data_IF_319929233701
#
_entry.id   IF_319929233701
#
_cell.length_a   1.000
_cell.length_b   1.000
_cell.length_c   1.000
_cell.angle_alpha   90.00
_cell.angle_beta   90.00
_cell.angle_gamma   90.00
#
_symmetry.space_group_name_H-M   'P 1'
#
loop_
_entity.id
_entity.type
_entity.pdbx_description
1 polymer ?
#
# COMPACT_ATOMS: atom_id res chain seq x y z
N UNK A 1 53.41 19.92 19.20
CA UNK A 1 52.25 21.00 18.70
C UNK A 1 52.33 20.91 17.05
N UNK A 2 53.63 21.29 16.32
CA UNK A 2 52.80 21.32 15.04
C UNK A 2 52.68 19.32 14.47
N UNK A 3 53.85 18.39 15.28
CA UNK A 3 53.56 17.32 15.17
C UNK A 3 52.00 16.19 15.33
N UNK A 4 51.30 17.11 16.90
CA UNK A 4 50.39 16.65 17.19
C UNK A 4 49.22 17.32 15.72
N UNK A 5 49.00 18.43 15.50
CA UNK A 5 48.05 19.26 14.74
C UNK A 5 47.68 18.12 13.64
N UNK A 6 49.40 18.10 12.90
CA UNK A 6 49.13 17.03 11.66
C UNK A 6 48.93 15.58 11.74
N UNK A 7 49.13 14.99 13.34
CA UNK A 7 48.48 13.77 13.70
C UNK A 7 47.00 13.74 12.70
N UNK A 8 46.50 14.79 14.38
CA UNK A 8 45.03 15.11 13.98
C UNK A 8 44.43 14.74 12.90
N UNK A 9 45.02 16.22 12.17
CA UNK A 9 44.69 15.98 10.51
C UNK A 9 44.52 14.77 9.48
N UNK A 10 45.56 14.49 9.89
CA UNK A 10 45.64 12.90 9.19
C UNK A 10 44.88 11.40 9.77
N UNK A 11 44.58 11.80 10.86
CA UNK A 11 43.56 10.76 12.02
C UNK A 11 42.16 11.08 11.03
N UNK A 12 41.90 12.64 10.89
CA UNK A 12 40.48 12.97 10.30
C UNK A 12 40.67 12.47 8.59
N UNK A 13 41.27 13.02 8.25
CA UNK A 13 40.90 12.53 6.60
C UNK A 13 41.21 10.97 6.47
N UNK A 14 41.68 9.61 7.07
CA UNK A 14 41.18 8.72 7.19
C UNK A 14 40.05 8.37 7.39
N UNK A 15 39.49 8.94 8.44
CA UNK A 15 37.91 8.70 8.71
C UNK A 15 36.99 9.04 7.45
N UNK A 16 37.44 10.38 7.32
CA UNK A 16 36.77 11.04 5.96
C UNK A 16 36.53 9.85 4.39
N UNK A 17 38.10 9.80 4.33
CA UNK A 17 38.05 8.50 3.35
C UNK A 17 37.61 7.18 3.84
N UNK A 18 37.23 6.80 4.58
CA UNK A 18 36.81 5.77 4.98
C UNK A 18 35.02 6.10 4.92
N UNK A 19 34.66 7.03 5.42
CA UNK A 19 33.02 7.43 5.15
C UNK A 19 32.71 7.55 3.25
N UNK A 20 34.13 8.78 3.12
CA UNK A 20 33.49 8.87 1.31
C UNK A 20 33.72 7.17 0.62
N UNK A 21 34.63 6.68 0.79
CA UNK A 21 34.55 4.98 0.29
C UNK A 21 33.12 4.50 0.54
N UNK A 22 32.96 4.34 1.73
CA UNK A 22 31.42 3.61 1.60
C UNK A 22 30.15 4.29 1.14
N UNK A 23 30.53 5.54 0.80
CA UNK A 23 29.49 6.10 -0.09
C UNK A 23 29.26 5.83 -1.74
N UNK A 24 31.05 5.62 -2.04
CA UNK A 24 31.28 5.19 -3.62
C UNK A 24 30.68 3.43 -3.57
N UNK A 25 31.04 2.79 -2.41
CA UNK A 25 30.90 1.84 -2.73
C UNK A 25 29.25 0.90 -2.78
N UNK A 26 28.47 1.90 -1.99
CA UNK A 26 27.10 1.70 -1.96
C UNK A 26 26.15 2.86 -2.58
N UNK A 27 26.90 3.66 -3.88
CA UNK A 27 26.42 4.12 -4.64
C UNK A 27 25.15 3.53 -5.79
N UNK A 28 25.17 2.66 -5.92
CA UNK A 28 24.53 1.60 -6.23
C UNK A 28 23.22 1.16 -5.85
N UNK A 29 23.25 1.15 -4.53
CA UNK A 29 22.13 0.26 -3.30
C UNK A 29 21.06 0.87 -3.48
N UNK A 30 19.93 0.16 -3.45
CA UNK A 30 18.83 1.02 -3.38
C UNK A 30 18.43 1.43 -2.04
N UNK A 31 18.00 3.11 -1.77
CA UNK A 31 17.68 3.31 -0.70
C UNK A 31 19.12 4.08 0.25
N UNK A 32 20.05 3.73 -0.17
CA UNK A 32 21.20 3.84 0.60
C UNK A 32 21.31 5.76 0.65
N UNK A 33 21.88 6.11 1.71
CA UNK A 33 21.52 7.61 2.12
C UNK A 33 23.34 7.61 2.74
N UNK A 34 23.43 8.90 1.85
CA UNK A 34 25.11 9.38 1.76
C UNK A 34 25.48 9.72 3.46
N UNK A 35 26.48 9.39 3.62
CA UNK A 35 27.22 9.43 5.33
C UNK A 35 28.32 10.89 4.68
N UNK A 36 27.82 12.00 5.63
CA UNK A 36 29.03 13.23 5.82
C UNK A 36 29.55 13.05 6.87
N UNK A 37 31.46 13.72 6.77
CA UNK A 37 31.82 13.28 8.30
C UNK A 37 31.83 14.68 8.62
N UNK A 38 31.36 15.08 10.00
CA UNK A 38 31.60 16.18 10.82
C UNK A 38 32.75 16.59 11.59
N UNK A 39 33.43 17.69 11.28
CA UNK A 39 34.97 18.02 11.55
C UNK A 39 34.43 18.65 12.57
N UNK A 40 35.52 18.89 14.03
CA UNK A 40 35.25 20.27 14.99
C UNK A 40 36.83 20.23 15.09
N UNK A 41 37.00 21.15 15.36
CA UNK A 41 38.35 22.15 16.03
C UNK A 41 38.92 21.83 17.60
N UNK A 42 39.58 20.88 17.82
CA UNK A 42 40.33 21.03 19.01
C UNK A 42 41.12 22.62 19.49
N UNK A 43 40.04 22.46 20.72
CA UNK A 43 40.45 23.65 21.65
C UNK A 43 41.56 23.53 22.48
N UNK A 44 42.13 23.88 22.68
CA UNK A 44 43.40 23.72 24.09
C UNK A 44 43.29 24.96 25.05
N UNK A 45 42.50 25.38 26.14
CA UNK A 45 42.68 26.44 26.98
C UNK A 45 43.97 26.24 27.78
N UNK A 46 45.42 26.70 27.35
CA UNK A 46 46.34 27.25 28.16
C UNK A 46 45.74 28.32 29.24
N UNK A 47 45.45 27.78 30.58
CA UNK A 47 45.63 28.82 31.38
C UNK A 47 46.55 30.21 31.26
N UNK A 48 46.13 31.33 30.59
CA UNK A 48 47.23 31.95 30.35
C UNK A 48 46.46 33.42 29.24
N UNK A 49 46.20 34.50 29.64
CA UNK A 49 45.81 35.49 29.20
C UNK A 49 46.70 35.91 27.72
N UNK A 50 46.44 35.66 26.61
CA UNK A 50 47.29 36.22 25.67
C UNK A 50 46.06 35.44 24.00
N UNK A 51 45.64 36.69 23.31
CA UNK A 51 44.64 36.97 22.55
C UNK A 51 45.10 36.19 21.36
N UNK A 52 46.18 35.34 21.39
CA UNK A 52 46.66 34.05 19.88
C UNK A 52 47.50 33.10 20.38
N UNK A 53 46.27 32.59 20.69
CA UNK A 53 46.91 30.73 20.80
C UNK A 53 46.12 30.30 19.32
N UNK A 54 47.34 29.37 18.93
CA UNK A 54 47.53 28.48 17.20
C UNK A 54 46.12 27.77 17.97
N UNK A 55 45.55 27.24 17.03
CA UNK A 55 44.51 26.32 17.11
C UNK A 55 45.65 24.47 17.73
N UNK A 56 45.02 23.79 17.90
CA UNK A 56 45.42 22.84 18.37
C UNK A 56 45.19 21.07 17.71
N UNK A 57 43.99 21.34 16.32
CA UNK A 57 44.08 20.18 15.58
C UNK A 57 42.69 20.23 15.04
N UNK A 58 42.30 19.14 14.71
CA UNK A 58 41.15 18.90 13.92
C UNK A 58 40.55 17.73 14.71
N UNK A 59 39.44 17.26 15.13
CA UNK A 59 38.47 15.66 15.22
C UNK A 59 37.54 15.77 14.87
N UNK A 60 37.33 14.56 13.91
CA UNK A 60 36.24 13.49 13.23
C UNK A 60 34.85 13.79 14.64
N UNK A 61 34.41 14.75 14.52
CA UNK A 61 33.32 14.61 15.71
C UNK A 61 31.84 13.16 15.09
N UNK A 62 31.03 13.52 14.55
CA UNK A 62 30.03 12.44 14.05
C UNK A 62 30.30 12.18 12.56
N UNK A 63 29.41 11.46 11.94
CA UNK A 63 28.90 11.00 10.65
C UNK A 63 27.62 11.32 11.05
N UNK A 64 26.72 11.82 10.25
CA UNK A 64 25.44 12.26 9.45
C UNK A 64 25.30 11.97 8.19
N UNK A 65 24.40 11.10 8.32
CA UNK A 65 23.16 10.47 7.32
C UNK A 65 22.41 11.79 6.23
N UNK A 66 22.50 12.03 5.37
CA UNK A 66 21.51 12.76 4.45
C UNK A 66 20.47 11.53 3.98
N UNK A 67 19.10 12.34 4.45
CA UNK A 67 18.05 11.59 4.39
C UNK A 67 17.64 12.57 2.98
N UNK A 68 18.16 13.48 2.05
CA UNK A 68 17.45 13.74 0.84
C UNK A 68 17.39 12.99 -0.16
N UNK A 69 15.84 13.21 -0.96
CA UNK A 69 15.76 12.08 -1.58
C UNK A 69 16.66 11.68 -3.09
N UNK A 70 16.52 10.64 -3.15
CA UNK A 70 17.56 9.37 -4.44
C UNK A 70 16.80 9.78 -5.52
N UNK A 71 16.94 9.50 -6.53
CA UNK A 71 16.57 9.14 -7.70
C UNK A 71 15.37 7.69 -8.14
N UNK A 72 14.64 7.96 -8.91
CA UNK A 72 13.85 7.11 -8.95
C UNK A 72 13.90 5.76 -10.41
N UNK A 73 13.73 5.37 -9.84
CA UNK A 73 14.48 3.63 -11.03
C UNK A 73 12.86 2.45 -10.98
N UNK A 74 12.14 2.68 -12.36
CA UNK A 74 10.98 1.99 -12.04
C UNK A 74 11.49 0.44 -12.41
N UNK A 75 10.92 -0.25 -12.14
CA UNK A 75 11.08 -1.68 -12.03
C UNK A 75 9.58 -2.79 -12.66
N UNK A 76 10.41 -4.27 -12.76
CA UNK A 76 8.75 -4.99 -13.08
C UNK A 76 8.39 -5.63 -11.74
N UNK A 77 8.81 -5.32 -10.88
CA UNK A 77 8.26 -6.13 -9.36
C UNK A 77 7.43 -4.91 -8.55
N UNK A 78 6.08 -5.84 -8.20
CA UNK A 78 4.55 -5.10 -7.83
C UNK A 78 5.18 -4.39 -6.48
N UNK A 79 6.48 -5.50 -5.98
CA UNK A 79 6.72 -4.98 -3.98
C UNK A 79 7.84 -4.03 -3.96
N UNK A 80 8.27 -4.05 -5.21
CA UNK A 80 9.36 -2.66 -5.13
C UNK A 80 8.45 -1.44 -4.88
N UNK A 81 8.80 -0.69 -3.48
CA UNK A 81 8.06 0.44 -3.35
C UNK A 81 9.27 1.46 -2.65
N UNK A 82 8.80 2.35 -3.55
CA UNK A 82 9.64 4.21 -3.27
C UNK A 82 8.99 4.66 -2.32
N UNK A 83 9.21 5.85 -1.70
CA UNK A 83 8.71 6.83 -0.86
C UNK A 83 9.15 7.96 -1.85
N UNK A 84 8.26 8.77 -1.75
CA UNK A 84 8.07 9.71 -2.72
C UNK A 84 7.67 10.67 -1.17
N UNK A 85 8.89 11.75 -1.07
CA UNK A 85 8.56 12.59 0.10
C UNK A 85 9.60 12.31 1.46
N UNK A 86 9.07 12.32 2.43
CA UNK A 86 9.58 12.41 3.79
C UNK A 86 9.03 11.03 4.14
N UNK A 87 9.79 10.05 5.00
CA UNK A 87 9.13 9.02 5.80
C UNK A 87 10.24 7.82 5.71
N UNK A 88 10.21 6.89 6.07
CA UNK A 88 10.96 5.73 6.49
C UNK A 88 10.04 4.05 6.27
N UNK A 89 10.25 3.14 5.52
CA UNK A 89 9.41 1.95 5.79
C UNK A 89 9.69 1.43 6.86
N UNK A 90 8.73 0.78 7.81
CA UNK A 90 9.13 0.26 9.48
C UNK A 90 8.66 -1.17 9.12
N UNK A 91 10.20 -2.00 9.73
CA UNK A 91 10.15 -3.25 9.43
C UNK A 91 10.77 -3.60 11.22
N UNK A 92 10.37 -5.26 10.44
CA UNK A 92 10.61 -6.00 11.94
C UNK A 92 11.41 -6.65 11.77
N UNK A 93 12.28 -6.80 12.79
CA UNK A 93 13.87 -8.01 12.77
C UNK A 93 13.99 -8.74 13.61
N UNK A 94 13.60 -9.81 14.03
CA UNK A 94 13.86 -11.05 15.08
C UNK A 94 13.44 -9.81 16.39
N UNK A 95 12.10 -9.26 16.51
CA UNK A 95 11.56 -8.21 17.03
C UNK A 95 12.13 -7.06 17.61
N UNK A 96 13.00 -6.57 17.00
CA UNK A 96 13.35 -5.17 17.06
C UNK A 96 12.87 -4.36 15.99
N UNK A 97 12.64 -3.05 16.18
CA UNK A 97 11.71 -2.16 15.35
C UNK A 97 12.69 -1.25 14.64
N UNK A 98 12.75 -1.60 13.37
CA UNK A 98 13.86 -1.11 12.17
C UNK A 98 12.78 -0.09 11.10
N UNK A 99 14.03 0.89 10.60
CA UNK A 99 13.58 1.60 9.71
C UNK A 99 14.30 1.95 8.20
N UNK A 100 13.79 2.30 6.94
CA UNK A 100 14.44 1.73 6.06
C UNK A 100 14.35 2.88 4.89
N UNK A 101 14.90 3.26 3.97
CA UNK A 101 14.60 3.42 2.68
C UNK A 101 14.67 2.85 1.69
N UNK A 102 15.14 1.39 1.75
CA UNK A 102 14.96 0.25 0.55
C UNK A 102 13.66 -0.41 0.84
N UNK A 103 13.15 -0.03 -0.39
CA UNK A 103 11.92 -0.86 -0.55
C UNK A 103 11.67 -1.93 -1.62
N UNK A 104 13.21 -2.83 -1.73
CA UNK A 104 13.37 -3.87 -2.02
C UNK A 104 12.94 -5.29 -1.68
N UNK A 105 11.26 -4.93 -1.75
CA UNK A 105 10.45 -6.01 -0.64
C UNK A 105 10.55 -7.64 -1.95
N UNK A 106 9.86 -8.66 -1.11
CA UNK A 106 9.42 -10.10 -1.51
C UNK A 106 8.28 -10.39 -0.66
N UNK A 107 7.62 -11.45 -1.35
CA UNK A 107 6.77 -12.04 -0.78
C UNK A 107 7.16 -13.60 -0.50
N UNK A 108 7.18 -13.97 1.72
CA UNK A 108 7.47 -14.71 1.55
C UNK A 108 6.43 -15.70 1.30
N UNK A 109 7.26 -17.18 1.87
CA UNK A 109 5.68 -18.17 1.49
C UNK A 109 5.04 -18.50 2.24
N UNK A 110 4.98 -17.76 3.78
CA UNK A 110 3.84 -17.90 4.16
C UNK A 110 3.01 -16.37 4.24
N UNK A 111 3.23 -15.94 3.26
CA UNK A 111 2.61 -14.04 2.79
C UNK A 111 3.04 -12.97 3.23
N UNK A 112 3.92 -13.02 3.98
CA UNK A 112 4.72 -11.68 4.90
C UNK A 112 5.02 -11.03 3.97
N UNK A 113 5.30 -10.08 3.60
CA UNK A 113 6.37 -8.25 2.56
C UNK A 113 7.55 -8.41 3.70
N UNK A 114 8.50 -9.21 2.72
CA UNK A 114 9.88 -9.47 3.79
C UNK A 114 10.90 -8.50 2.54
N UNK A 115 11.75 -7.82 3.50
CA UNK A 115 13.08 -7.29 2.58
C UNK A 115 14.09 -8.37 2.34
N UNK A 116 14.81 -8.73 1.48
CA UNK A 116 15.60 -9.68 1.45
C UNK A 116 16.20 -9.92 2.50
N UNK A 117 16.66 -9.63 3.66
CA UNK A 117 16.94 -10.10 4.84
C UNK A 117 16.06 -10.80 5.75
N UNK A 118 14.98 -11.14 5.21
CA UNK A 118 13.86 -11.65 6.30
C UNK A 118 12.90 -10.37 7.11
N UNK A 119 13.88 -9.46 7.16
CA UNK A 119 12.60 -8.82 8.09
C UNK A 119 11.21 -7.94 7.15
N UNK A 120 10.72 -8.04 8.54
CA UNK A 120 8.79 -8.13 7.88
C UNK A 120 8.46 -6.83 8.06
N UNK A 121 7.90 -6.34 6.65
CA UNK A 121 7.85 -4.93 6.68
C UNK A 121 6.14 -4.64 7.62
N UNK A 122 6.11 -3.90 8.06
CA UNK A 122 4.96 -3.17 9.22
C UNK A 122 4.09 -2.34 8.04
N UNK A 123 2.89 -3.03 8.20
CA UNK A 123 1.44 -1.83 7.99
C UNK A 123 0.28 -1.96 8.76
N UNK A 124 -0.78 -1.28 8.44
CA UNK A 124 -2.06 -1.45 9.01
C UNK A 124 -2.90 -2.21 8.50
N UNK A 125 -3.63 -3.47 9.14
CA UNK A 125 -4.12 -4.26 8.48
C UNK A 125 -5.62 -4.08 7.73
N UNK A 126 -5.86 -4.39 6.95
CA UNK A 126 -7.42 -4.50 6.19
C UNK A 126 -8.33 -5.19 7.19
N UNK A 127 -9.68 -4.79 7.30
CA UNK A 127 -10.82 -5.99 7.87
C UNK A 127 -11.07 -6.51 7.14
N UNK A 128 -11.84 -8.04 7.32
CA UNK A 128 -12.57 -8.78 6.44
C UNK A 128 -13.69 -8.14 5.75
N UNK A 129 -13.71 -6.90 5.39
CA UNK A 129 -14.69 -6.14 4.72
C UNK A 129 -13.97 -5.27 3.81
N UNK A 130 -12.33 -5.15 4.12
CA UNK A 130 -11.19 -4.61 2.99
C UNK A 130 -11.36 -3.42 3.19
N UNK A 131 -11.75 -2.47 5.07
CA UNK A 131 -11.13 -1.48 5.42
C UNK A 131 -9.98 -1.38 6.10
N UNK A 132 -9.33 -0.24 6.06
CA UNK A 132 -7.67 0.04 6.92
C UNK A 132 -8.18 0.44 7.90
N UNK A 133 -7.96 -0.30 9.08
CA UNK A 133 -7.76 -0.62 10.52
C UNK A 133 -6.48 0.30 11.10
N UNK A 134 -6.23 1.75 11.02
CA UNK A 134 -5.36 2.64 11.43
C UNK A 134 -4.98 2.17 13.50
N UNK A 135 -5.48 1.54 13.62
CA UNK A 135 -5.13 1.60 15.16
C UNK A 135 -3.60 1.48 15.63
N UNK A 136 -3.06 0.19 15.22
CA UNK A 136 -1.79 -0.63 14.93
C UNK A 136 -1.03 -0.88 13.92
N UNK A 137 0.36 -0.58 13.88
CA UNK A 137 0.79 -1.65 13.29
C UNK A 137 1.22 -2.73 12.74
N UNK A 138 0.72 -3.89 12.06
CA UNK A 138 1.32 -5.33 12.59
C UNK A 138 2.32 -5.71 11.03
N UNK A 139 2.58 -6.70 10.70
CA UNK A 139 3.28 -7.74 9.99
C UNK A 139 2.39 -7.21 8.63
N UNK A 140 2.89 -6.67 7.95
CA UNK A 140 1.96 -6.47 7.02
C UNK A 140 1.92 -8.17 5.69
N UNK A 141 0.98 -8.95 5.47
CA UNK A 141 0.39 -10.18 5.15
C UNK A 141 -0.32 -10.13 4.00
N UNK A 142 0.14 -10.25 2.91
CA UNK A 142 -0.78 -10.60 1.48
C UNK A 142 -0.99 -11.99 1.68
N UNK A 143 -1.90 -12.34 2.25
CA UNK A 143 -2.68 -13.44 2.47
C UNK A 143 -3.26 -14.20 0.63
N UNK A 144 -2.23 -15.85 0.77
CA UNK A 144 -2.49 -16.35 -0.05
C UNK A 144 -3.75 -17.19 -0.50
N UNK A 145 -4.39 -17.45 0.38
CA UNK A 145 -5.26 -18.29 0.62
C UNK A 145 -6.40 -17.95 -0.53
N UNK A 146 -7.16 -18.73 -0.60
CA UNK A 146 -8.73 -18.57 -1.66
C UNK A 146 -9.16 -17.63 -0.53
N UNK A 147 -9.66 -16.90 -1.44
CA UNK A 147 -10.76 -16.27 -0.75
C UNK A 147 -12.35 -16.78 -0.63
N UNK A 148 -12.84 -16.93 0.46
CA UNK A 148 -14.17 -17.49 0.49
C UNK A 148 -14.84 -17.16 0.16
N UNK A 149 -16.16 -17.88 -0.62
CA UNK A 149 -17.09 -17.49 -1.41
C UNK A 149 -18.20 -16.62 -0.40
N UNK A 150 -19.08 -15.51 -1.08
CA UNK A 150 -19.79 -14.75 -0.33
C UNK A 150 -20.83 -14.95 -0.89
N UNK A 151 -21.97 -15.94 -0.29
CA UNK A 151 -23.72 -16.43 -0.54
C UNK A 151 -23.94 -14.99 -1.12
N UNK A 152 -25.02 -14.92 -1.82
CA UNK A 152 -25.89 -13.66 -2.45
C UNK A 152 -26.76 -13.77 -1.55
N UNK A 153 -27.12 -12.66 -1.26
CA UNK A 153 -27.94 -11.91 0.37
C UNK A 153 -29.13 -10.69 -0.61
N UNK A 154 -28.40 -10.16 -1.27
CA UNK A 154 -29.02 -8.68 -2.25
C UNK A 154 -29.14 -8.92 -3.65
N UNK A 155 -30.26 -8.70 -4.03
CA UNK A 155 -30.53 -8.71 -5.93
C UNK A 155 -31.01 -7.47 -5.75
N UNK A 156 -30.62 -6.18 -6.85
CA UNK A 156 -31.07 -5.14 -7.15
C UNK A 156 -31.33 -5.01 -8.86
N UNK A 157 -32.83 -4.90 -8.73
CA UNK A 157 -33.16 -4.56 -10.14
C UNK A 157 -33.72 -2.95 -10.39
N UNK A 158 -33.22 -2.31 -11.42
CA UNK A 158 -33.73 -0.91 -12.12
C UNK A 158 -33.80 -0.91 -13.64
N UNK A 159 -34.59 -0.80 -13.64
CA UNK A 159 -35.60 -0.92 -15.33
C UNK A 159 -36.82 -0.47 -15.82
N UNK A 160 -36.98 0.12 -16.71
CA UNK A 160 -38.36 0.19 -16.96
C UNK A 160 -39.19 -1.21 -17.31
N UNK A 161 -40.66 -0.90 -16.90
CA UNK A 161 -41.80 -2.05 -17.32
C UNK A 161 -42.76 -1.52 -18.65
N UNK A 162 -42.98 -1.55 -19.63
CA UNK A 162 -44.03 -0.65 -20.66
C UNK A 162 -45.39 -1.18 -19.86
N UNK A 163 -45.82 0.12 -19.34
CA UNK A 163 -47.17 0.24 -18.75
C UNK A 163 -48.23 0.33 -20.43
N UNK A 164 -47.65 0.09 -21.55
CA UNK A 164 -48.63 -0.19 -22.78
C UNK A 164 -48.75 -1.71 -22.79
N UNK A 165 -47.72 -2.69 -22.57
CA UNK A 165 -47.70 -3.85 -23.03
C UNK A 165 -49.14 -4.48 -22.81
N UNK A 166 -49.59 -5.73 -23.50
CA UNK A 166 -51.05 -6.36 -23.27
C UNK A 166 -50.92 -7.09 -22.29
N UNK A 167 -51.43 -7.44 -21.68
CA UNK A 167 -51.83 -8.82 -20.28
C UNK A 167 -51.20 -9.66 -20.54
N UNK A 168 -50.76 -10.94 -20.42
CA UNK A 168 -50.86 -12.17 -20.57
C UNK A 168 -52.04 -12.80 -20.31
N UNK A 169 -52.70 -13.93 -21.08
CA UNK A 169 -54.30 -14.48 -20.62
C UNK A 169 -54.18 -15.32 -19.22
N UNK A 170 -55.05 -14.16 -18.47
CA UNK A 170 -55.16 -14.68 -17.32
C UNK A 170 -55.69 -16.37 -16.97
N UNK A 171 -56.30 -17.00 -17.96
CA UNK A 171 -56.74 -18.16 -18.02
C UNK A 171 -55.49 -19.30 -18.56
N UNK A 172 -54.40 -18.74 -18.51
CA UNK A 172 -53.02 -19.66 -18.42
C UNK A 172 -52.37 -19.37 -17.02
N UNK A 173 -51.76 -20.65 -16.59
CA UNK A 173 -50.84 -20.72 -15.38
C UNK A 173 -49.60 -20.26 -15.67
N UNK A 174 -48.96 -19.43 -15.19
CA UNK A 174 -47.21 -19.11 -15.45
C UNK A 174 -46.62 -20.49 -15.63
N UNK A 175 -45.82 -20.08 -16.86
CA UNK A 175 -44.95 -20.84 -17.30
C UNK A 175 -43.89 -20.64 -17.83
N UNK A 176 -42.48 -20.64 -16.68
CA UNK A 176 -41.17 -20.09 -17.46
C UNK A 176 -40.23 -20.30 -18.89
N UNK A 177 -41.05 -21.38 -19.08
CA UNK A 177 -40.73 -22.28 -20.58
C UNK A 177 -41.58 -21.58 -21.70
N UNK A 178 -43.00 -20.41 -21.11
CA UNK A 178 -43.82 -20.13 -21.96
C UNK A 178 -43.79 -18.64 -22.44
N UNK A 179 -43.06 -18.32 -23.73
CA UNK A 179 -43.24 -16.92 -23.43
C UNK A 179 -44.69 -16.40 -23.53
N UNK A 180 -45.57 -16.61 -24.01
CA UNK A 180 -46.70 -16.28 -23.79
C UNK A 180 -47.93 -15.90 -22.27
N UNK A 181 -46.64 -16.52 -21.46
CA UNK A 181 -47.05 -15.91 -19.95
C UNK A 181 -46.49 -15.03 -19.43
N UNK A 182 -45.69 -14.26 -19.74
CA UNK A 182 -45.81 -12.90 -18.84
C UNK A 182 -44.41 -12.39 -20.51
N UNK A 183 -44.40 -10.82 -20.02
CA UNK A 183 -44.08 -9.57 -21.07
C UNK A 183 -42.54 -9.60 -20.97
N UNK A 184 -41.91 -9.66 -19.95
CA UNK A 184 -40.22 -9.31 -19.73
C UNK A 184 -39.99 -10.15 -18.98
N UNK A 185 -38.63 -10.60 -19.42
CA UNK A 185 -38.10 -11.73 -18.14
C UNK A 185 -36.30 -11.20 -18.52
N UNK A 186 -35.78 -11.40 -17.51
CA UNK A 186 -34.31 -10.64 -17.37
C UNK A 186 -33.11 -11.82 -16.22
N UNK A 187 -32.21 -12.04 -16.57
CA UNK A 187 -32.02 -13.20 -15.56
C UNK A 187 -30.30 -12.76 -15.29
N UNK A 188 -30.23 -13.16 -13.97
CA UNK A 188 -28.60 -12.70 -13.20
C UNK A 188 -28.38 -13.96 -12.53
N UNK A 189 -26.66 -14.34 -12.18
CA UNK A 189 -25.84 -15.27 -11.83
C UNK A 189 -26.32 -14.68 -10.42
N UNK A 190 -26.28 -15.98 -9.20
CA UNK A 190 -26.29 -15.74 -8.01
C UNK A 190 -25.60 -16.91 -7.39
N UNK A 191 -24.97 -16.54 -6.46
CA UNK A 191 -24.03 -17.68 -5.56
C UNK A 191 -24.58 -18.25 -4.76
N UNK A 192 -24.56 -19.18 -3.93
CA UNK A 192 -24.70 -20.15 -2.77
C UNK A 192 -23.94 -20.04 -1.86
N UNK A 193 -23.77 -20.85 -0.31
CA UNK A 193 -22.68 -20.90 0.75
C UNK A 193 -21.78 -22.08 0.12
N UNK A 194 -22.06 -22.90 -1.13
CA UNK A 194 -20.86 -23.42 -1.11
C UNK A 194 -19.93 -22.77 -2.56
N UNK A 195 -20.57 -21.52 -2.91
CA UNK A 195 -19.78 -20.76 -3.92
C UNK A 195 -20.24 -21.68 -5.58
N UNK A 196 -21.46 -22.03 -5.52
CA UNK A 196 -22.23 -22.37 -6.84
C UNK A 196 -22.71 -21.55 -7.63
N UNK A 197 -22.61 -21.29 -8.72
CA UNK A 197 -23.55 -20.56 -9.51
C UNK A 197 -24.72 -20.68 -9.95
N UNK A 198 -25.93 -20.14 -9.50
CA UNK A 198 -27.17 -20.20 -9.95
C UNK A 198 -27.95 -19.00 -10.94
N UNK A 199 -28.57 -20.02 -11.34
CA UNK A 199 -29.45 -18.57 -12.63
C UNK A 199 -30.51 -18.24 -11.49
N UNK A 200 -30.71 -16.48 -11.41
CA UNK A 200 -31.75 -16.15 -11.32
C UNK A 200 -32.45 -15.21 -12.71
N UNK A 201 -33.84 -16.24 -12.73
CA UNK A 201 -34.65 -15.25 -13.59
C UNK A 201 -35.63 -14.90 -13.32
N UNK A 202 -36.19 -13.52 -13.53
CA UNK A 202 -37.52 -12.22 -12.93
C UNK A 202 -38.23 -12.83 -14.21
N UNK A 203 -39.66 -12.72 -14.10
CA UNK A 203 -40.80 -12.83 -15.04
C UNK A 203 -41.48 -11.69 -14.96
N UNK A 204 -41.73 -10.79 -15.60
CA UNK A 204 -42.46 -9.59 -15.25
C UNK A 204 -43.54 -9.97 -16.37
N UNK A 205 -44.92 -10.13 -15.12
CA UNK A 205 -46.05 -10.18 -16.24
C UNK A 205 -47.36 -8.95 -15.81
N UNK A 206 -48.05 -8.19 -16.55
CA UNK A 206 -48.79 -7.41 -16.46
C UNK A 206 -50.20 -7.73 -16.06
N UNK A 207 -50.62 -7.33 -14.68
CA UNK A 207 -52.42 -7.80 -14.02
C UNK A 207 -53.39 -7.51 -15.42
N UNK A 208 -53.94 -8.32 -15.36
CA UNK A 208 -55.47 -8.63 -16.48
C UNK A 208 -56.07 -7.60 -15.65
N UNK A 209 -56.30 -7.16 -14.69
CA UNK A 209 -57.24 -6.76 -13.01
C UNK A 209 -56.86 -5.36 -13.51
N UNK A 210 -55.82 -4.90 -13.40
CA UNK A 210 -55.26 -3.49 -12.85
C UNK A 210 -53.94 -2.69 -14.09
N UNK A 211 -54.38 -1.92 -14.69
CA UNK A 211 -53.46 -1.34 -15.45
C UNK A 211 -52.54 -0.65 -14.58
N UNK A 212 -51.07 -0.56 -15.08
CA UNK A 212 -49.81 -0.54 -14.18
C UNK A 212 -49.21 -1.05 -13.14
N UNK A 213 -49.91 -2.28 -13.20
CA UNK A 213 -49.99 -3.16 -12.37
C UNK A 213 -49.06 -4.34 -12.43
N UNK A 214 -47.81 -5.08 -12.58
CA UNK A 214 -47.19 -6.28 -12.79
C UNK A 214 -46.64 -7.45 -11.71
N UNK A 215 -47.04 -8.46 -11.93
CA UNK A 215 -46.81 -9.57 -11.52
C UNK A 215 -45.41 -10.01 -11.26
N UNK A 216 -44.55 -10.47 -10.74
CA UNK A 216 -43.28 -10.70 -10.68
C UNK A 216 -43.06 -12.10 -10.10
N UNK A 217 -42.70 -12.92 -10.84
CA UNK A 217 -42.48 -14.40 -10.66
C UNK A 217 -40.92 -14.47 -10.60
N UNK A 218 -40.30 -15.12 -9.89
CA UNK A 218 -38.81 -15.68 -9.62
C UNK A 218 -39.01 -17.13 -10.14
N UNK A 219 -37.65 -17.49 -10.73
CA UNK A 219 -37.54 -18.70 -10.98
C UNK A 219 -35.77 -19.14 -11.02
N UNK A 220 -35.27 -20.29 -10.01
CA UNK A 220 -33.95 -20.28 -9.87
C UNK A 220 -33.69 -21.57 -10.85
N UNK A 221 -32.73 -21.58 -11.57
CA UNK A 221 -31.99 -22.81 -12.28
C UNK A 221 -33.52 -23.27 -13.11
N UNK A 222 -34.68 -22.79 -13.84
CA UNK A 222 -35.31 -23.01 -14.40
C UNK A 222 -36.64 -23.97 -13.57
N UNK A 223 -36.40 -23.49 -11.84
CA UNK A 223 -37.18 -24.13 -11.13
C UNK A 223 -37.88 -22.24 -10.13
N UNK A 224 -39.36 -22.53 -10.94
CA UNK A 224 -40.24 -21.58 -10.52
C UNK A 224 -40.09 -21.93 -8.84
N UNK A 225 -39.60 -20.90 -8.23
CA UNK A 225 -40.14 -20.49 -6.44
C UNK A 225 -41.57 -20.11 -6.12
N UNK A 226 -41.98 -20.79 -4.97
CA UNK A 226 -42.86 -19.83 -4.90
C UNK A 226 -43.09 -18.88 -4.32
N UNK A 227 -43.93 -18.22 -4.62
CA UNK A 227 -43.76 -16.20 -4.27
C UNK A 227 -44.32 -15.61 -5.60
N UNK A 228 -45.20 -14.83 -5.28
CA UNK A 228 -45.31 -13.70 -6.23
C UNK A 228 -45.46 -12.48 -5.60
N UNK A 229 -44.83 -11.31 -6.15
CA UNK A 229 -44.45 -9.85 -5.94
C UNK A 229 -45.03 -9.12 -6.68
N UNK A 230 -45.47 -8.53 -6.48
CA UNK A 230 -46.72 -7.34 -7.15
C UNK A 230 -46.22 -5.71 -7.04
N UNK A 231 -45.48 -5.27 -8.08
CA UNK A 231 -45.14 -3.79 -8.25
C UNK A 231 -46.48 -3.04 -8.99
N UNK A 232 -46.94 -2.14 -8.32
CA UNK A 232 -47.68 -1.10 -8.86
C UNK A 232 -47.39 0.39 -9.12
N UNK A 233 -47.71 0.95 -9.89
CA UNK A 233 -46.88 1.87 -10.61
C UNK A 233 -48.41 2.87 -10.74
N UNK A 234 -47.93 4.48 -10.37
CA UNK A 234 -49.23 5.58 -10.08
C UNK A 234 -48.95 6.15 -12.13
N UNK A 235 -49.81 6.97 -11.96
CA UNK A 235 -49.72 7.79 -13.58
C UNK A 235 -48.75 8.43 -13.67
N UNK A 236 -47.54 8.77 -13.04
CA UNK A 236 -46.30 9.41 -13.34
C UNK A 236 -45.45 8.42 -13.68
N UNK A 237 -45.64 7.03 -13.82
CA UNK A 237 -44.93 5.42 -14.23
C UNK A 237 -43.91 5.55 -12.57
N UNK A 238 -44.02 6.22 -11.42
CA UNK A 238 -43.92 5.68 -10.75
C UNK A 238 -44.00 4.82 -9.51
N UNK A 239 -43.35 3.77 -8.80
CA UNK A 239 -43.87 3.23 -7.90
C UNK A 239 -45.07 3.88 -6.82
N UNK A 240 -45.72 3.28 -6.74
CA UNK A 240 -46.97 3.97 -5.57
C UNK A 240 -46.57 3.70 -4.21
N UNK A 241 -46.72 5.07 -3.82
CA UNK A 241 -45.61 5.22 -2.56
C UNK A 241 -46.60 4.62 -1.07
N UNK A 242 -45.65 3.63 -0.84
CA UNK A 242 -45.92 3.08 0.57
C UNK A 242 -46.41 1.62 -0.04
N UNK A 243 -46.09 1.17 -1.59
CA UNK A 243 -46.09 -0.34 -1.83
C UNK A 243 -44.62 -0.92 -1.02
N UNK A 244 -44.76 -2.73 -0.76
CA UNK A 244 -43.47 -3.12 -0.97
C UNK A 244 -42.24 -3.03 -2.37
N UNK A 245 -41.29 -2.85 -2.16
CA UNK A 245 -39.80 -2.56 -3.44
C UNK A 245 -39.50 -4.06 -3.14
N UNK A 246 -39.40 -4.80 -1.98
CA UNK A 246 -38.50 -6.20 -1.39
C UNK A 246 -38.96 -7.15 -1.70
N UNK A 247 -39.00 -8.30 -2.34
CA UNK A 247 -39.35 -9.16 -2.13
C UNK A 247 -38.05 -10.29 -1.61
N UNK A 248 -38.48 -10.82 -0.51
CA UNK A 248 -37.34 -12.23 0.35
C UNK A 248 -37.58 -13.15 -0.49
N UNK A 249 -36.62 -13.80 -1.33
CA UNK A 249 -37.02 -15.20 -1.57
C UNK A 249 -36.01 -15.82 -0.54
N UNK A 250 -36.82 -16.79 -0.43
CA UNK A 250 -36.35 -18.09 0.39
C UNK A 250 -35.70 -19.06 -0.37
N UNK A 251 -34.52 -18.87 -1.11
CA UNK A 251 -33.79 -20.01 -1.57
C UNK A 251 -33.24 -21.26 -0.79
N UNK A 252 -33.69 -22.74 -1.11
CA UNK A 252 -32.82 -23.84 -0.46
C UNK A 252 -31.73 -24.64 -1.47
N UNK A 253 -30.57 -24.03 -1.43
CA UNK A 253 -30.26 -25.48 -3.03
C UNK A 253 -29.57 -26.68 -2.22
N UNK A 254 -29.81 -27.94 -3.62
CA UNK A 254 -29.73 -29.03 -2.81
C UNK A 254 -28.08 -29.11 -2.10
N UNK A 255 -27.15 -28.36 -2.22
CA UNK A 255 -26.08 -28.83 -1.76
C UNK A 255 -25.12 -27.78 -0.90
N UNK A 256 -25.95 -26.87 0.15
CA UNK A 256 -25.78 -25.70 0.52
C UNK A 256 -26.73 -25.20 1.19
N UNK A 257 -26.34 -24.63 2.33
CA UNK A 257 -27.34 -23.77 3.31
C UNK A 257 -28.54 -23.13 2.65
N UNK A 258 -29.68 -23.01 3.13
CA UNK A 258 -30.42 -22.00 3.21
C UNK A 258 -30.14 -20.82 3.35
N UNK A 259 -30.56 -20.22 2.20
CA UNK A 259 -30.05 -18.23 2.12
C UNK A 259 -31.74 -17.68 1.52
N UNK A 260 -31.65 -16.34 2.09
CA UNK A 260 -32.41 -15.65 2.48
C UNK A 260 -32.46 -14.37 1.05
N UNK A 261 -32.55 -14.16 -0.13
CA UNK A 261 -32.17 -13.52 -0.94
C UNK A 261 -33.17 -12.16 -0.96
N UNK A 262 -32.95 -10.83 -0.68
CA UNK A 262 -33.77 -9.79 -0.80
C UNK A 262 -33.79 -9.34 -2.43
N UNK A 263 -34.75 -9.21 -2.81
CA UNK A 263 -34.86 -8.45 -4.29
C UNK A 263 -35.28 -7.43 -4.40
N UNK A 264 -34.67 -6.24 -4.38
CA UNK A 264 -34.67 -4.80 -4.55
C UNK A 264 -35.48 -4.05 -5.54
N UNK A 265 -36.52 -3.74 -5.88
CA UNK A 265 -37.24 -2.77 -7.26
C UNK A 265 -37.22 -2.05 -7.05
N UNK A 266 -37.14 -0.75 -5.85
CA UNK A 266 -37.12 0.35 -5.94
C UNK A 266 -36.62 1.53 -6.93
N UNK A 267 -35.77 0.74 -7.83
CA UNK A 267 -35.53 1.77 -8.67
C UNK A 267 -36.07 1.14 -10.42
N UNK A 268 -37.02 0.69 -10.26
CA UNK A 268 -37.92 0.16 -11.21
C UNK A 268 -39.13 1.06 -11.60
N UNK A 269 -39.44 1.60 -12.87
CA UNK A 269 -40.28 2.48 -13.39
C UNK A 269 -41.62 1.70 -14.52
N UNK A 270 -42.63 2.60 -14.50
CA UNK A 270 -43.59 2.10 -15.38
C UNK A 270 -43.88 2.77 -16.20
N UNK A 271 -43.04 3.13 -16.93
CA UNK A 271 -43.25 3.86 -18.47
C UNK A 271 -43.85 3.56 -19.25
N UNK A 272 -44.65 4.32 -20.74
CA UNK A 272 -44.70 3.73 -21.82
C UNK A 272 -44.00 3.16 -22.64
N UNK A 273 -42.92 2.71 -22.25
CA UNK A 273 -41.55 2.89 -23.06
C UNK A 273 -41.28 1.24 -23.27
N UNK A 274 -40.71 0.35 -24.40
CA UNK A 274 -40.26 -0.53 -24.21
C UNK A 274 -39.61 -1.10 -22.61
N UNK A 275 -40.14 -2.36 -22.41
CA UNK A 275 -39.27 -2.88 -21.55
C UNK A 275 -37.70 -3.04 -21.13
N UNK A 276 -37.00 -2.40 -20.45
CA UNK A 276 -35.93 -2.64 -20.61
C UNK A 276 -35.11 -2.68 -19.09
N UNK A 277 -33.84 -3.71 -18.66
CA UNK A 277 -32.98 -4.06 -17.63
C UNK A 277 -31.81 -3.03 -17.58
N UNK A 278 -32.34 -1.49 -16.62
CA UNK A 278 -31.31 -0.80 -16.68
C UNK A 278 -29.77 -1.26 -15.87
N UNK A 279 -30.20 -1.63 -14.74
CA UNK A 279 -29.31 -2.73 -13.99
C UNK A 279 -29.89 -4.02 -13.39
N UNK A 280 -28.93 -4.66 -13.35
CA UNK A 280 -29.31 -6.02 -12.39
C UNK A 280 -28.19 -6.32 -11.70
N UNK A 281 -27.71 -5.98 -10.97
CA UNK A 281 -26.37 -6.44 -10.17
C UNK A 281 -26.83 -7.47 -8.35
N UNK A 282 -25.36 -8.00 -7.95
CA UNK A 282 -25.82 -8.80 -6.69
C UNK A 282 -24.99 -8.71 -5.99
N UNK A 283 -24.98 -9.24 -4.78
CA UNK A 283 -23.51 -9.22 -3.99
C UNK A 283 -22.97 -10.29 -3.25
N UNK A 284 -22.68 -11.11 -4.07
CA UNK A 284 -22.56 -12.80 -3.85
C UNK A 284 -21.07 -12.77 -5.39
N UNK A 285 -20.52 -13.63 -4.44
CA UNK A 285 -19.23 -14.19 -5.46
C UNK A 285 -18.97 -15.57 -5.14
N UNK A 286 -18.38 -16.14 -5.91
CA UNK A 286 -17.80 -17.55 -5.91
C UNK A 286 -16.23 -17.52 -5.29
N UNK A 287 -16.05 -18.68 -4.58
CA UNK A 287 -14.44 -18.80 -4.18
C UNK A 287 -13.47 -18.26 -5.19
N UNK A 288 -12.37 -17.51 -4.90
CA UNK A 288 -11.47 -16.94 -6.03
C UNK A 288 -10.31 -17.22 -5.30
N UNK A 289 -9.31 -17.22 -6.19
CA UNK A 289 -7.60 -17.80 -5.94
C UNK A 289 -6.76 -16.68 -6.24
N UNK A 290 -5.77 -16.00 -5.66
CA UNK A 290 -5.15 -14.70 -5.63
C UNK A 290 -4.45 -15.03 -6.95
N UNK A 291 -4.97 -13.75 -8.00
CA UNK A 291 -4.44 -13.66 -9.29
C UNK A 291 -3.32 -12.57 -9.00
N UNK A 292 -3.09 -11.62 -8.61
CA UNK A 292 -2.52 -10.36 -8.30
C UNK A 292 -2.27 -9.74 -7.36
N UNK A 293 -1.59 -8.45 -7.17
CA UNK A 293 -1.77 -7.97 -5.90
C UNK A 293 -0.68 -6.50 -6.43
N UNK A 294 -1.15 -5.40 -6.05
CA UNK A 294 -0.57 -4.21 -6.78
C UNK A 294 -1.08 -3.28 -5.18
N UNK A 295 0.22 -2.12 -5.52
CA UNK A 295 0.23 -1.23 -4.49
C UNK A 295 -0.34 0.25 -5.01
N UNK A 296 -1.61 1.24 -4.31
CA UNK A 296 -1.52 2.13 -4.97
C UNK A 296 -0.66 3.11 -4.39
N UNK A 297 -0.82 4.46 -4.56
CA UNK A 297 -0.41 5.77 -4.47
C UNK A 297 -0.08 5.79 -2.59
N UNK A 298 -1.30 6.17 -2.05
CA UNK A 298 -1.77 5.93 -0.57
C UNK A 298 -0.57 4.64 -0.10
N UNK A 299 0.14 3.81 -0.86
CA UNK A 299 0.64 2.55 0.09
C UNK A 299 -0.59 1.54 0.36
N UNK A 300 -1.85 1.30 0.15
CA UNK A 300 -3.10 0.49 0.46
C UNK A 300 -2.46 -0.62 -0.44
N UNK A 301 -2.31 -2.01 -0.13
CA UNK A 301 -2.23 -2.73 -0.92
C UNK A 301 -3.30 -3.68 -1.62
N UNK A 302 -3.88 -3.99 -2.51
CA UNK A 302 -5.13 -4.39 -3.18
C UNK A 302 -4.65 -5.59 -3.31
N UNK A 303 -5.64 -6.67 -3.13
CA UNK A 303 -5.19 -8.10 -3.87
C UNK A 303 -6.69 -8.22 -4.74
N UNK A 304 -6.12 -8.82 -5.87
CA UNK A 304 -7.04 -9.37 -7.04
C UNK A 304 -7.30 -11.23 -7.17
N UNK A 305 -8.32 -10.82 -7.43
CA UNK A 305 -8.94 -12.63 -6.99
C UNK A 305 -9.61 -13.09 -8.98
N UNK A 306 -9.13 -14.27 -8.55
CA UNK A 306 -9.87 -15.38 -10.65
C UNK A 306 -11.35 -15.14 -10.49
N UNK A 307 -12.12 -14.50 -9.49
CA UNK A 307 -13.58 -14.39 -9.33
C UNK A 307 -13.81 -12.85 -9.57
N UNK A 308 -13.03 -11.92 -9.67
CA UNK A 308 -13.30 -10.56 -10.45
C UNK A 308 -12.99 -9.81 -8.91
N UNK A 309 -13.11 -9.85 -7.79
CA UNK A 309 -13.08 -9.38 -6.52
C UNK A 309 -11.90 -8.82 -6.56
N UNK A 310 -11.40 -7.55 -5.81
CA UNK A 310 -10.17 -6.62 -5.47
C UNK A 310 -10.47 -6.35 -3.93
N UNK A 311 -9.77 -7.20 -3.35
CA UNK A 311 -10.05 -6.38 -1.64
C UNK A 311 -8.30 -5.98 -1.30
N UNK A 312 -8.69 -4.85 -0.55
CA UNK A 312 -7.91 -3.91 0.39
C UNK A 312 -7.19 -4.98 1.49
N UNK A 313 -5.62 -5.33 1.42
CA UNK A 313 -5.12 -6.64 2.55
C UNK A 313 -4.19 -5.95 3.05
N UNK A 314 -4.09 -4.77 2.97
CA UNK A 314 -3.47 -3.76 4.36
C UNK A 314 -2.62 -2.46 3.49
N UNK A 315 -2.44 -1.49 4.38
CA UNK A 315 -1.65 -0.55 4.53
C UNK A 315 -0.15 -0.43 4.48
N UNK A 316 0.65 0.10 3.74
CA UNK A 316 2.40 0.31 4.59
C UNK A 316 2.01 1.49 5.40
N UNK A 317 3.00 1.37 6.94
CA UNK A 317 2.92 2.29 7.34
C UNK A 317 4.31 2.92 7.27
N UNK A 318 4.61 3.81 6.83
CA UNK A 318 5.94 5.20 7.11
C UNK A 318 5.93 5.74 8.72
N UNK A 319 7.30 5.87 9.24
CA UNK A 319 7.92 6.59 10.21
C UNK A 319 8.58 7.84 9.85
N UNK A 320 8.05 8.95 10.47
CA UNK A 320 9.15 10.13 10.45
C UNK A 320 9.47 10.42 11.66
N UNK A 321 10.88 11.02 11.68
CA UNK A 321 11.26 11.66 13.01
C UNK A 321 11.64 13.02 13.24
N UNK A 322 11.55 13.77 14.25
CA UNK A 322 11.52 14.87 14.26
C UNK A 322 13.14 15.60 13.87
N UNK A 323 13.93 14.80 14.15
CA UNK A 323 15.37 14.45 13.68
C UNK A 323 16.13 12.88 12.98
N UNK A 324 15.78 13.04 11.88
CA UNK A 324 16.32 11.85 11.44
C UNK A 324 17.42 11.97 10.69
N UNK A 325 18.45 13.22 11.05
CA UNK A 325 20.06 12.81 11.54
C UNK A 325 20.17 12.27 12.84
N UNK A 326 19.52 12.31 14.04
CA UNK A 326 19.47 11.60 14.74
C UNK A 326 19.73 9.99 14.80
N UNK A 327 19.31 9.63 13.80
CA UNK A 327 19.05 7.83 13.83
C UNK A 327 20.23 7.17 13.58
N UNK A 328 20.83 5.98 14.17
CA UNK A 328 21.57 4.97 14.54
C UNK A 328 21.53 4.22 13.03
N UNK A 329 22.53 3.88 12.33
CA UNK A 329 22.90 3.19 11.19
C UNK A 329 22.68 1.84 12.05
N UNK A 330 22.44 0.75 11.51
CA UNK A 330 22.33 -0.46 12.16
C UNK A 330 23.03 -1.51 10.54
N UNK A 331 23.66 -0.71 9.30
CA UNK A 331 23.75 -1.48 8.71
C UNK A 331 22.60 -2.07 7.84
N UNK A 332 23.07 -2.53 6.25
CA UNK A 332 22.28 -2.74 5.44
C UNK A 332 21.10 -1.97 4.98
N UNK A 333 21.17 -0.73 5.13
CA UNK A 333 20.26 0.75 4.79
C UNK A 333 19.65 0.72 5.70
N UNK A 334 19.50 -0.01 7.24
CA UNK A 334 18.67 -0.09 7.92
C UNK A 334 18.93 1.04 9.84
N UNK A 335 18.47 1.88 10.00
CA UNK A 335 18.08 2.18 10.93
C UNK A 335 17.17 2.26 12.45
N UNK A 336 17.45 2.66 13.15
CA UNK A 336 17.22 2.50 14.63
C UNK A 336 17.17 3.74 15.37
N UNK A 337 16.03 4.10 16.26
CA UNK A 337 15.67 5.37 17.09
C UNK A 337 16.75 5.18 18.30
N UNK A 338 17.15 6.50 18.18
CA UNK A 338 18.30 7.11 19.49
C UNK A 338 16.93 8.29 19.96
N UNK A 339 17.81 8.65 21.17
CA UNK A 339 17.32 9.74 21.81
C UNK A 339 17.45 11.16 21.10
N UNK A 340 18.53 10.86 20.25
CA UNK A 340 18.77 12.43 19.03
C UNK A 340 17.35 12.44 18.13
N UNK A 341 17.21 11.29 17.94
CA UNK A 341 16.26 10.93 16.93
C UNK A 341 14.74 11.82 17.16
N UNK A 342 14.11 11.47 18.68
CA UNK A 342 13.11 11.46 18.94
C UNK A 342 12.33 10.42 18.44
N UNK A 343 10.87 10.10 19.56
CA UNK A 343 10.12 9.10 18.89
C UNK A 343 9.74 9.43 17.54
N UNK A 344 9.45 7.57 17.15
CA UNK A 344 8.88 8.01 15.31
C UNK A 344 7.45 8.51 15.91
N UNK A 345 7.04 8.95 15.20
CA UNK A 345 5.52 9.39 14.51
C UNK A 345 5.32 8.31 12.94
N UNK A 346 4.54 7.81 13.56
CA UNK A 346 3.87 6.32 12.45
C UNK A 346 2.44 7.01 11.67
N UNK A 347 2.42 6.65 10.61
CA UNK A 347 1.27 7.02 9.89
C UNK A 347 1.13 6.55 9.05
N UNK A 348 -0.08 6.71 7.76
CA UNK A 348 -0.08 6.12 6.82
C UNK A 348 0.49 6.89 5.64
N UNK A 349 0.78 6.81 4.07
CA UNK A 349 1.77 6.89 3.59
C UNK A 349 0.37 8.70 2.81
N UNK A 350 0.97 9.86 2.83
CA UNK A 350 0.16 11.01 1.93
C UNK A 350 -0.44 11.87 3.23
N UNK A 351 -0.42 11.78 4.40
CA UNK A 351 -0.75 12.55 5.45
C UNK A 351 0.04 12.56 6.84
N UNK A 352 -0.50 14.02 7.48
CA UNK A 352 0.79 14.37 8.29
C UNK A 352 2.37 14.62 7.73
N UNK A 353 2.94 15.20 6.37
CA UNK A 353 3.66 15.12 6.39
C UNK A 353 4.45 14.12 5.34
N UNK A 354 3.83 13.00 5.67
CA UNK A 354 4.71 11.82 4.70
C UNK A 354 4.15 11.46 3.70
N UNK A 355 5.23 11.20 2.89
CA UNK A 355 5.55 10.94 1.43
C UNK A 355 4.50 9.76 0.49
N UNK A 356 4.87 9.82 -0.14
CA UNK A 356 3.54 9.09 -1.31
C UNK A 356 4.41 8.07 -1.16
N UNK A 357 3.56 6.71 -1.67
CA UNK A 357 4.10 5.28 -2.48
C UNK A 357 3.96 5.55 -4.00
N UNK A 358 5.34 5.14 -3.91
CA UNK A 358 5.79 4.86 -5.66
C UNK A 358 5.27 3.52 -5.76
N UNK A 359 4.93 2.82 -6.53
CA UNK A 359 4.76 1.14 -6.52
C UNK A 359 5.56 0.89 -7.37
N UNK A 360 5.83 0.03 -7.94
CA UNK A 360 6.93 -0.73 -9.22
C UNK A 360 8.22 -0.03 -8.98
N UNK A 361 8.53 0.50 -8.13
CA UNK A 361 9.64 1.90 -8.18
C UNK A 361 10.55 1.66 -7.32
N UNK A 362 12.41 1.94 -7.21
CA UNK A 362 12.66 1.80 -6.14
C UNK A 362 13.67 3.39 -6.42
N UNK A 363 13.82 3.21 -4.85
CA UNK A 363 14.58 4.85 -4.66
C UNK A 363 16.35 4.53 -4.79
N UNK A 364 16.96 5.10 -5.79
CA UNK A 364 18.42 5.09 -5.93
C UNK A 364 19.50 5.40 -4.96
N UNK A 365 20.15 5.33 -4.80
CA UNK A 365 21.00 5.89 -3.32
C UNK A 365 21.11 7.73 -3.59
N UNK A 366 20.98 8.54 -3.26
CA UNK A 366 21.41 9.67 -3.19
C UNK A 366 23.47 10.49 -3.60
N UNK A 367 23.79 9.19 -3.82
CA UNK A 367 25.39 9.73 -3.47
C UNK A 367 25.51 10.03 -5.68
N UNK A 368 26.37 11.18 -5.30
CA UNK A 368 26.77 11.68 -6.92
C UNK A 368 28.14 11.19 -6.90
N UNK A 369 28.52 9.93 -7.51
CA UNK A 369 29.44 9.63 -7.63
C UNK A 369 30.57 10.07 -7.94
N UNK A 370 30.40 11.00 -9.18
CA UNK A 370 31.44 12.20 -9.45
C UNK A 370 32.07 12.95 -8.28
N UNK A 371 30.88 13.67 -7.28
CA UNK A 371 31.17 14.50 -6.45
C UNK A 371 32.08 13.88 -4.98
N UNK A 372 31.96 12.54 -5.13
CA UNK A 372 32.36 11.41 -4.04
C UNK A 372 33.99 11.24 -4.76
N UNK A 373 34.28 10.62 -5.84
CA UNK A 373 35.21 10.43 -6.59
C UNK A 373 36.24 11.74 -5.75
N UNK A 374 35.85 13.18 -6.57
CA UNK A 374 36.54 14.19 -6.42
C UNK A 374 37.08 14.69 -4.73
N UNK A 375 36.05 14.33 -3.91
CA UNK A 375 36.31 14.39 -2.48
C UNK A 375 37.65 13.45 -2.08
N UNK A 376 37.30 12.36 -2.67
CA UNK A 376 38.26 11.77 -2.06
C UNK A 376 39.70 11.83 -2.58
N UNK A 377 39.95 12.82 -3.84
CA UNK A 377 41.16 13.06 -4.22
C UNK A 377 41.75 14.13 -3.47
N UNK A 378 40.71 14.87 -2.93
CA UNK A 378 40.84 16.11 -1.95
C UNK A 378 40.90 15.34 -0.39
N UNK A 379 40.62 14.69 0.08
CA UNK A 379 41.07 13.42 1.26
C UNK A 379 42.08 13.07 1.30
N UNK A 380 42.96 12.54 0.18
CA UNK A 380 43.88 11.73 -0.11
C UNK A 380 45.12 13.21 -0.05
N UNK A 381 44.70 14.23 -0.86
CA UNK A 381 45.41 15.27 -0.54
C UNK A 381 45.76 15.64 0.59
N UNK A 382 44.81 16.03 1.50
CA UNK A 382 44.98 16.09 2.80
C UNK A 382 45.64 15.55 3.53
N UNK A 383 45.49 14.08 3.30
CA UNK A 383 46.45 12.99 4.08
C UNK A 383 47.95 13.06 3.60
N UNK A 384 47.90 13.55 2.56
CA UNK A 384 49.25 13.15 1.53
C UNK A 384 50.08 14.65 2.49
N UNK A 385 49.48 15.45 2.80
CA UNK A 385 49.68 17.00 3.31
C UNK A 385 50.04 17.02 4.99
N UNK A 386 49.49 16.53 5.38
CA UNK A 386 49.51 16.31 6.53
C UNK A 386 50.82 15.15 7.11
N UNK A 387 51.07 13.71 6.11
CA UNK A 387 52.23 13.52 6.63
C UNK A 387 53.25 13.70 5.84
N UNK A 388 53.42 14.65 4.90
CA UNK A 388 54.70 15.67 4.54
C UNK A 388 55.36 16.36 6.15
N UNK A 389 54.09 16.87 6.25
CA UNK A 389 54.16 17.94 7.43
C UNK A 389 55.04 17.27 8.78
N UNK A 390 54.30 15.98 8.52
CA UNK A 390 54.85 14.90 10.07
C UNK A 390 56.40 14.76 9.77
N UNK A 391 57.01 14.29 8.46
CA UNK A 391 58.26 14.09 7.97
C UNK A 391 58.89 14.92 8.36
N UNK A 392 58.82 16.34 7.68
CA UNK A 392 59.60 17.37 7.74
C UNK A 392 60.08 17.98 8.70
N UNK A 393 58.62 17.68 9.87
CA UNK A 393 58.72 18.13 11.69
C UNK A 393 59.83 16.96 12.22
N UNK A 394 59.89 15.43 11.41
CA UNK A 394 60.99 14.81 11.69
C UNK A 394 62.19 14.90 11.56
N UNK A 395 62.42 15.31 10.34
CA UNK A 395 63.93 16.21 9.89
C UNK A 395 64.28 16.90 10.77
N UNK A 396 63.55 18.16 11.20
CA UNK A 396 64.05 19.53 11.68
C UNK A 396 64.22 18.44 13.08
N UNK A 397 63.52 17.57 13.54
CA UNK A 397 64.24 17.07 15.08
C UNK A 397 65.51 16.56 15.15
N UNK A 398 65.41 15.55 13.84
CA UNK A 398 66.95 15.22 13.62
C UNK A 398 67.89 15.64 13.70
N UNK A 399 67.68 16.91 12.72
CA UNK A 399 69.08 18.24 12.64
C UNK A 399 69.21 18.96 14.09
N UNK A 400 68.07 19.14 14.85
CA UNK A 400 68.45 19.90 16.26
C UNK A 400 69.52 18.65 17.21
N UNK A 401 68.91 17.44 16.88
CA UNK A 401 70.22 16.68 17.23
C UNK A 401 71.65 16.58 17.21
N UNK A 402 71.42 16.33 15.84
CA UNK A 402 73.06 16.36 15.47
C UNK A 402 73.96 17.79 15.16
N UNK A 403 73.29 18.98 15.96
CA UNK A 403 73.49 20.18 16.57
C UNK A 403 74.13 20.04 17.94
N UNK A 404 73.65 19.19 18.57
CA UNK A 404 74.79 18.71 19.95
C UNK A 404 76.20 17.67 19.41
#
# INVERSE_FOLDING_TARGET
>A
MAVTTSISGLQAAQQEMGVISDNIANGNTSGFKRGDLLFAELYSASLGFSETQPGTGVAAERTRTDFSQGGFRETSSQLDLAIDGDGLFIIQSGGDTLYTRAGDFRLSPDGYVVTEGGSRLQGFPADATGNIVKADTTDLQITTTLLSQNPTSTITFNGNLDSRAESPDPAVVFDATNPATYNFATATTIYDSAGAAHQVTLYFAQDAAADNKYTVHVAVDDVVQAGQFELSFDNTGSIVAGSATELTLNYTPANADAQDIVIDFAGTTGFGATSATSSLTQDGYAAGQLSGFEFDRAGIAYASYTNGETRAVGQVALATFTNAGGLESKGKTNFAESTLSGTPSIGAPAIDGKGLIRPSTLESANVDLTMEMLALIEAQRAFQTNAQAIQNANEAADAVLQLR
#
